data_IF_036912331662
#
_entry.id   IF_036912331662
#
_cell.length_a   1.000
_cell.length_b   1.000
_cell.length_c   1.000
_cell.angle_alpha   90.00
_cell.angle_beta   90.00
_cell.angle_gamma   90.00
#
_symmetry.space_group_name_H-M   'P 1'
#
loop_
_entity.id
_entity.type
_entity.pdbx_description
1 polymer ?
#
# COMPACT_ATOMS: atom_id res chain seq x y z
N UNK A 1 22.68 75.01 34.55
CA UNK A 1 21.77 75.07 33.67
C UNK A 1 21.89 73.65 33.06
N UNK A 2 21.64 72.70 33.14
CA UNK A 2 22.11 71.34 32.41
C UNK A 2 20.31 70.95 32.06
N UNK A 3 19.88 70.82 30.73
CA UNK A 3 18.76 69.95 30.15
C UNK A 3 18.73 68.65 30.12
N UNK A 4 18.51 68.09 31.00
CA UNK A 4 17.95 66.30 30.51
C UNK A 4 17.10 66.11 29.95
N UNK A 5 17.64 65.61 28.16
CA UNK A 5 17.32 65.07 27.35
C UNK A 5 16.51 64.10 27.77
N UNK A 6 15.34 63.18 28.22
CA UNK A 6 14.84 61.87 28.29
C UNK A 6 14.49 61.01 26.98
N UNK A 7 15.31 60.54 26.10
CA UNK A 7 15.07 59.23 25.25
C UNK A 7 14.14 58.60 25.62
N UNK A 8 12.84 58.52 25.03
CA UNK A 8 12.15 57.08 25.51
C UNK A 8 12.20 56.83 24.42
N UNK A 9 12.98 55.21 24.69
CA UNK A 9 13.23 54.26 23.54
C UNK A 9 11.53 53.20 23.28
N UNK A 10 10.65 53.45 22.20
CA UNK A 10 9.47 52.74 22.36
C UNK A 10 10.07 51.18 21.62
N UNK A 11 10.43 50.69 22.65
CA UNK A 11 11.01 49.06 21.65
C UNK A 11 9.05 48.49 21.63
N UNK A 12 9.09 48.95 20.46
CA UNK A 12 7.80 47.84 19.89
C UNK A 12 7.94 46.33 19.70
N UNK A 13 7.96 45.60 20.88
CA UNK A 13 7.82 43.67 20.93
C UNK A 13 6.87 43.66 19.83
N UNK A 14 7.81 43.43 18.46
CA UNK A 14 6.97 42.58 17.41
C UNK A 14 6.80 40.81 18.04
N UNK A 15 5.65 40.42 19.09
CA UNK A 15 4.73 39.37 19.27
C UNK A 15 4.73 38.74 18.11
N UNK A 16 5.45 37.94 17.18
CA UNK A 16 5.60 36.99 16.19
C UNK A 16 4.50 36.07 16.98
N UNK A 17 3.35 35.99 16.43
CA UNK A 17 2.44 34.59 16.61
C UNK A 17 3.27 33.92 16.16
N UNK A 18 4.24 33.07 16.88
CA UNK A 18 4.40 31.22 16.50
C UNK A 18 3.06 30.80 15.98
N UNK A 19 2.51 30.66 15.30
CA UNK A 19 1.35 29.48 15.26
C UNK A 19 2.01 28.37 15.74
N UNK A 20 1.25 27.92 16.39
CA UNK A 20 1.82 26.73 16.72
C UNK A 20 1.08 25.74 15.76
N UNK A 21 2.15 24.26 15.50
CA UNK A 21 2.27 23.69 14.31
C UNK A 21 1.45 22.44 14.89
N UNK A 22 0.77 22.08 14.18
CA UNK A 22 -0.30 21.19 14.39
C UNK A 22 0.12 19.91 13.51
N UNK A 23 0.60 18.82 14.48
CA UNK A 23 1.36 17.83 14.41
C UNK A 23 0.46 16.50 13.76
N UNK A 24 -0.04 15.77 12.67
CA UNK A 24 -0.74 14.74 13.17
C UNK A 24 0.57 13.80 12.71
N UNK A 25 -0.12 12.12 13.45
CA UNK A 25 0.50 11.12 13.83
C UNK A 25 -0.41 10.31 13.15
N UNK A 26 0.70 9.63 11.96
CA UNK A 26 -0.60 8.02 11.15
C UNK A 26 0.68 6.88 11.26
N UNK A 27 0.11 5.88 11.23
CA UNK A 27 0.72 4.42 10.93
C UNK A 27 -0.02 3.44 10.28
N UNK A 28 1.08 2.69 9.70
CA UNK A 28 0.70 1.79 9.01
C UNK A 28 0.92 0.84 7.77
N UNK A 29 0.15 0.46 6.98
CA UNK A 29 0.92 -0.13 5.86
C UNK A 29 1.73 0.48 4.98
N UNK A 30 2.99 -0.01 4.43
CA UNK A 30 4.13 -0.11 3.47
C UNK A 30 3.94 0.67 2.15
N UNK A 31 3.01 -0.47 1.64
CA UNK A 31 2.30 -0.42 0.17
C UNK A 31 2.17 1.14 -0.12
N UNK A 32 1.90 2.08 0.22
CA UNK A 32 1.50 3.72 0.14
C UNK A 32 2.37 4.33 0.62
N UNK A 33 3.56 3.85 1.27
CA UNK A 33 4.39 5.01 1.80
C UNK A 33 4.85 5.69 0.90
N UNK A 34 5.26 5.18 -0.31
CA UNK A 34 5.75 6.21 -1.45
C UNK A 34 5.35 7.44 -1.84
N UNK A 35 3.98 7.47 -2.16
CA UNK A 35 2.60 8.11 -2.26
C UNK A 35 2.52 9.21 -1.37
N UNK A 36 2.39 8.66 -0.20
CA UNK A 36 2.20 9.39 1.33
C UNK A 36 2.95 10.21 1.75
N UNK A 37 4.55 9.59 1.88
CA UNK A 37 5.41 11.04 1.72
C UNK A 37 5.55 12.14 0.97
N UNK A 38 5.22 11.57 -0.05
CA UNK A 38 5.05 12.69 -1.36
C UNK A 38 3.77 13.46 -1.41
N UNK A 39 2.53 13.40 -0.48
CA UNK A 39 1.63 13.88 0.28
C UNK A 39 1.47 14.83 0.77
N UNK A 40 2.32 14.39 2.14
CA UNK A 40 2.40 14.91 3.44
C UNK A 40 3.71 16.23 3.12
N UNK A 41 4.80 16.06 2.20
CA UNK A 41 6.19 16.79 2.02
C UNK A 41 4.78 18.12 1.12
N UNK A 42 3.95 17.58 0.29
CA UNK A 42 3.42 18.48 -0.97
C UNK A 42 2.39 19.42 0.32
N UNK A 43 1.57 18.54 1.10
CA UNK A 43 0.58 19.47 1.82
C UNK A 43 1.21 19.75 2.75
N UNK A 44 2.26 20.13 3.41
CA UNK A 44 3.17 20.77 4.22
C UNK A 44 3.83 21.93 3.54
N UNK A 45 4.25 21.88 2.18
CA UNK A 45 4.74 22.69 1.61
C UNK A 45 3.80 23.93 1.13
N UNK A 46 2.78 23.76 1.06
CA UNK A 46 1.10 24.36 1.07
C UNK A 46 0.55 24.90 2.32
N UNK A 47 1.01 24.34 3.27
CA UNK A 47 0.54 24.57 4.68
C UNK A 47 1.27 24.30 5.54
N UNK A 48 1.86 25.43 5.57
CA UNK A 48 3.99 25.29 6.96
C UNK A 48 3.07 25.10 7.95
N UNK A 49 1.94 25.26 8.74
CA UNK A 49 1.29 25.12 9.93
C UNK A 49 0.78 23.70 10.52
N UNK A 50 1.47 23.03 9.35
CA UNK A 50 0.55 21.34 9.49
C UNK A 50 2.29 20.39 9.31
N UNK A 51 2.12 19.30 10.00
CA UNK A 51 3.21 19.00 9.51
C UNK A 51 2.48 17.03 10.23
N UNK A 52 2.71 16.30 9.07
CA UNK A 52 2.03 14.68 8.93
C UNK A 52 3.30 13.83 9.18
N UNK A 53 3.21 13.05 9.99
CA UNK A 53 4.53 12.46 10.61
C UNK A 53 3.85 10.86 10.03
N UNK A 54 4.64 10.04 9.42
CA UNK A 54 3.61 8.53 9.14
C UNK A 54 4.77 7.56 9.30
N UNK A 55 4.74 6.27 10.15
CA UNK A 55 4.95 5.08 10.20
C UNK A 55 4.92 4.40 9.72
N UNK A 56 5.67 3.70 8.50
CA UNK A 56 5.60 2.40 7.52
C UNK A 56 6.32 1.42 8.44
N UNK A 57 4.90 0.76 9.26
CA UNK A 57 4.95 -0.34 10.25
C UNK A 57 4.44 -1.78 9.56
N UNK A 58 3.44 -1.58 8.52
CA UNK A 58 2.94 -2.61 8.13
C UNK A 58 1.38 -2.18 8.60
N UNK A 59 0.59 -3.24 7.75
CA UNK A 59 -1.19 -2.71 8.33
C UNK A 59 -1.32 -3.26 9.17
N UNK A 60 -1.07 -4.12 9.65
CA UNK A 60 -1.48 -4.80 10.96
C UNK A 60 -0.67 -4.03 12.53
N UNK A 61 0.03 -3.18 12.18
CA UNK A 61 0.49 -2.52 13.24
C UNK A 61 -0.02 -1.05 12.89
N UNK A 62 -0.64 -0.26 12.31
CA UNK A 62 -1.58 0.43 12.04
C UNK A 62 -2.64 0.06 12.86
N UNK A 63 -3.43 -0.74 12.10
CA UNK A 63 -4.63 -0.73 12.89
C UNK A 63 -4.23 -1.18 14.56
N UNK A 64 -3.39 -1.76 14.93
CA UNK A 64 -3.14 -2.06 16.31
C UNK A 64 -2.77 -0.25 17.01
N UNK A 65 -2.24 0.12 16.32
CA UNK A 65 -1.74 1.67 16.75
C UNK A 65 -2.93 2.48 16.99
N UNK A 66 -3.40 2.55 15.93
CA UNK A 66 -5.10 3.32 15.63
C UNK A 66 -6.11 2.72 16.98
N UNK A 67 -5.90 1.10 17.18
CA UNK A 67 -7.17 0.58 18.56
C UNK A 67 -6.66 1.31 19.44
N UNK A 68 -5.37 0.95 19.94
CA UNK A 68 -4.65 1.66 20.89
C UNK A 68 -4.59 3.66 21.33
N UNK A 69 -5.02 4.19 20.34
CA UNK A 69 -4.98 5.69 20.35
C UNK A 69 -3.90 6.51 20.34
N UNK A 70 -2.68 5.63 20.03
CA UNK A 70 -1.53 6.67 19.81
C UNK A 70 -1.16 7.61 18.59
N UNK A 71 -2.28 7.07 17.58
CA UNK A 71 -2.00 7.82 16.39
C UNK A 71 -3.18 8.73 16.02
N UNK A 72 -3.35 9.72 14.88
CA UNK A 72 -4.55 10.34 14.72
C UNK A 72 -4.84 9.21 13.51
N UNK A 73 -4.74 8.53 12.90
CA UNK A 73 -5.25 7.81 11.77
C UNK A 73 -4.11 6.64 11.30
N UNK A 74 -5.11 5.42 10.90
CA UNK A 74 -4.20 4.54 10.37
C UNK A 74 -4.32 4.05 8.88
N UNK A 75 -3.35 3.50 8.31
CA UNK A 75 -3.40 2.86 6.73
C UNK A 75 -3.07 1.52 6.66
N UNK A 76 -3.97 0.82 5.52
CA UNK A 76 -4.33 -0.81 6.11
C UNK A 76 -4.28 -0.91 4.20
N UNK A 77 -4.00 -1.93 3.79
CA UNK A 77 -4.21 -2.46 2.33
C UNK A 77 -4.86 -3.84 2.22
N UNK A 78 -5.35 -4.05 3.61
CA UNK A 78 -6.61 -5.12 3.77
C UNK A 78 -8.03 -4.05 4.59
N UNK A 79 -8.92 -4.20 4.04
CA UNK A 79 -10.29 -3.59 4.70
C UNK A 79 -10.51 -4.82 6.04
N UNK A 80 -10.62 -3.81 6.67
CA UNK A 80 -11.00 -4.25 8.36
C UNK A 80 -12.22 -5.40 8.46
N UNK A 81 -11.78 -6.22 9.25
CA UNK A 81 -12.53 -7.58 9.02
C UNK A 81 -13.98 -6.62 10.29
N UNK A 82 -15.04 -7.38 10.25
CA UNK A 82 -15.90 -6.98 11.08
C UNK A 82 -15.53 -6.91 12.35
N UNK A 83 -14.81 -8.17 12.97
CA UNK A 83 -14.50 -8.55 14.43
C UNK A 83 -13.04 -7.49 14.73
N UNK A 84 -12.41 -6.86 13.57
CA UNK A 84 -11.75 -5.48 13.99
C UNK A 84 -12.30 -4.12 14.41
N UNK A 85 -13.33 -4.14 13.74
CA UNK A 85 -13.98 -2.70 13.96
C UNK A 85 -14.44 -2.80 14.89
N UNK A 86 -15.43 -3.81 15.56
CA UNK A 86 -15.79 -4.27 16.83
C UNK A 86 -15.23 -3.89 18.02
N UNK A 87 -13.62 -3.84 17.76
CA UNK A 87 -12.54 -3.29 18.68
C UNK A 87 -12.19 -2.15 18.58
N UNK A 88 -12.70 -1.37 17.86
CA UNK A 88 -12.68 0.12 18.05
C UNK A 88 -13.50 0.87 18.46
N UNK A 89 -13.25 1.45 19.68
CA UNK A 89 -13.77 2.78 20.40
C UNK A 89 -15.22 3.73 19.82
N UNK A 90 -14.01 4.29 18.87
CA UNK A 90 -15.19 4.91 17.47
C UNK A 90 -15.36 4.52 16.41
N UNK A 91 -16.32 4.98 15.52
CA UNK A 91 -16.57 4.09 14.06
C UNK A 91 -15.59 4.47 13.43
N UNK A 92 -14.60 3.77 12.69
CA UNK A 92 -13.84 4.05 11.50
C UNK A 92 -14.44 4.39 10.36
N UNK A 93 -14.29 5.37 9.24
CA UNK A 93 -14.42 5.32 7.76
C UNK A 93 -13.14 5.39 7.34
N UNK A 94 -13.44 3.98 6.65
CA UNK A 94 -12.25 3.25 5.47
C UNK A 94 -12.25 4.09 3.95
N UNK A 95 -10.87 4.75 4.03
CA UNK A 95 -10.87 5.83 2.83
C UNK A 95 -9.96 4.86 1.54
N UNK A 96 -10.49 4.91 0.52
CA UNK A 96 -9.19 4.25 -0.36
C UNK A 96 -8.49 5.50 -0.80
N UNK A 97 -6.77 5.08 -1.01
CA UNK A 97 -6.65 6.24 -1.22
C UNK A 97 -5.84 6.46 -2.55
N UNK A 98 -5.55 5.53 -3.07
CA UNK A 98 -4.49 4.84 -4.77
C UNK A 98 -5.03 3.54 -4.98
N UNK A 99 -4.67 3.45 -5.90
CA UNK A 99 -4.61 1.73 -6.51
C UNK A 99 -3.36 1.54 -6.79
N UNK A 100 -2.93 0.59 -6.44
CA UNK A 100 -1.38 -0.20 -6.98
C UNK A 100 -1.68 -2.01 -7.40
N UNK A 101 -0.53 -2.31 -7.38
CA UNK A 101 -0.06 -3.30 -8.11
C UNK A 101 0.86 -4.22 -6.72
N UNK A 102 0.90 -5.58 -6.44
CA UNK A 102 1.81 -6.68 -5.91
C UNK A 102 2.16 -7.84 -7.25
N UNK A 103 3.43 -7.29 -7.02
CA UNK A 103 4.31 -7.70 -8.26
C UNK A 103 4.48 -9.43 -8.02
N UNK A 104 5.48 -10.30 -8.15
CA UNK A 104 6.28 -11.39 -8.45
C UNK A 104 7.68 -10.71 -8.77
N UNK A 105 8.79 -10.31 -7.85
CA UNK A 105 9.69 -9.91 -8.17
C UNK A 105 11.12 -10.93 -7.77
N UNK A 106 11.63 -11.14 -8.61
CA UNK A 106 12.79 -12.05 -8.34
C UNK A 106 14.28 -11.67 -9.02
N UNK A 107 15.00 -12.53 -8.71
CA UNK A 107 16.64 -12.33 -8.94
C UNK A 107 17.18 -13.31 -9.55
N UNK A 108 16.65 -14.07 -10.81
CA UNK A 108 17.13 -15.36 -10.93
C UNK A 108 18.51 -14.92 -12.40
N UNK A 109 19.85 -16.14 -11.38
CA UNK A 109 20.96 -15.83 -12.38
C UNK A 109 21.15 -16.29 -13.50
N UNK A 110 21.47 -15.43 -14.32
CA UNK A 110 21.77 -15.57 -16.09
C UNK A 110 20.13 -15.16 -16.72
N UNK A 111 19.36 -15.25 -16.00
CA UNK A 111 17.69 -15.07 -17.02
C UNK A 111 17.61 -13.14 -17.34
N UNK A 112 17.23 -13.04 -18.60
CA UNK A 112 17.59 -11.82 -18.43
C UNK A 112 15.89 -11.59 -19.37
N UNK A 113 15.09 -10.66 -18.71
CA UNK A 113 13.81 -10.30 -19.39
C UNK A 113 12.66 -10.68 -18.49
N UNK A 114 11.67 -10.89 -18.89
CA UNK A 114 9.73 -10.72 -18.03
C UNK A 114 9.82 -12.28 -18.07
N UNK A 115 9.71 -12.76 -16.53
CA UNK A 115 9.16 -14.12 -16.54
C UNK A 115 7.22 -14.18 -16.62
N UNK A 116 6.88 -14.85 -17.12
CA UNK A 116 5.62 -15.07 -17.41
C UNK A 116 5.03 -16.38 -16.27
N UNK A 117 4.29 -15.91 -15.24
CA UNK A 117 3.72 -16.69 -14.21
C UNK A 117 2.19 -17.18 -14.58
N UNK A 118 2.17 -18.56 -14.53
CA UNK A 118 0.47 -18.70 -14.33
C UNK A 118 0.39 -19.14 -12.89
N UNK A 119 -1.38 -18.94 -12.63
CA UNK A 119 -1.51 -19.17 -11.38
C UNK A 119 -1.08 -20.61 -10.64
N UNK A 120 -1.25 -21.43 -10.97
CA UNK A 120 -0.84 -22.65 -10.66
C UNK A 120 1.12 -22.74 -10.50
N UNK A 121 1.61 -22.15 -10.83
CA UNK A 121 3.24 -21.91 -10.55
C UNK A 121 3.45 -21.19 -10.08
N UNK A 122 2.98 -19.67 -9.79
CA UNK A 122 2.96 -19.04 -8.85
C UNK A 122 2.26 -19.74 -7.31
N UNK A 123 1.31 -20.49 -7.02
CA UNK A 123 1.13 -21.12 -6.02
C UNK A 123 1.59 -21.91 -5.84
N UNK A 124 1.84 -22.76 -6.49
CA UNK A 124 3.27 -23.96 -6.45
C UNK A 124 4.78 -23.66 -5.90
N UNK A 125 5.33 -22.77 -6.33
CA UNK A 125 6.41 -22.14 -5.80
C UNK A 125 6.08 -21.65 -3.85
N UNK A 126 5.53 -21.12 -3.88
CA UNK A 126 4.63 -20.64 -2.12
C UNK A 126 4.10 -21.36 -1.48
N UNK A 127 3.90 -23.00 -2.17
CA UNK A 127 3.48 -24.21 -1.11
C UNK A 127 4.85 -25.12 -1.26
N UNK A 128 6.28 -24.50 -1.88
CA UNK A 128 7.13 -25.50 -1.71
C UNK A 128 7.28 -26.13 -2.93
N UNK A 129 6.16 -26.86 -3.70
CA UNK A 129 6.25 -27.83 -4.51
C UNK A 129 6.93 -27.65 -5.98
N UNK A 130 7.47 -26.25 -6.16
CA UNK A 130 8.06 -25.82 -7.15
C UNK A 130 9.51 -25.19 -7.14
N UNK A 131 10.21 -26.26 -6.24
CA UNK A 131 11.84 -25.64 -5.67
C UNK A 131 12.70 -25.60 -6.37
N UNK A 132 12.65 -25.22 -7.71
CA UNK A 132 13.80 -25.36 -8.66
C UNK A 132 13.35 -23.90 -9.92
N UNK A 133 14.38 -23.13 -10.43
CA UNK A 133 14.08 -22.66 -11.75
C UNK A 133 14.20 -22.84 -12.62
N UNK A 134 14.75 -24.26 -12.51
CA UNK A 134 14.49 -25.50 -14.00
C UNK A 134 13.50 -26.11 -14.36
N UNK A 135 12.31 -26.29 -12.83
CA UNK A 135 10.89 -26.89 -13.28
C UNK A 135 10.35 -26.27 -14.41
N UNK A 136 10.13 -27.58 -15.29
CA UNK A 136 9.73 -27.84 -16.41
C UNK A 136 8.23 -27.12 -16.30
N UNK A 137 7.23 -26.74 -15.30
CA UNK A 137 6.55 -26.18 -15.45
C UNK A 137 6.51 -24.62 -15.95
N UNK A 138 7.31 -23.89 -15.15
CA UNK A 138 7.71 -22.31 -15.94
C UNK A 138 8.26 -22.49 -17.16
N UNK A 139 9.23 -23.37 -17.33
CA UNK A 139 9.60 -23.24 -19.11
C UNK A 139 8.47 -23.38 -20.03
N UNK A 140 7.64 -24.60 -19.66
CA UNK A 140 6.04 -24.39 -20.40
C UNK A 140 5.61 -22.79 -20.74
N UNK A 141 5.96 -22.01 -19.55
CA UNK A 141 4.84 -21.09 -19.28
C UNK A 141 6.03 -19.82 -20.59
N UNK A 142 6.93 -19.92 -20.39
CA UNK A 142 8.21 -19.30 -20.73
C UNK A 142 8.67 -19.99 -21.68
N UNK A 143 8.33 -20.13 -23.34
CA UNK A 143 8.54 -20.41 -24.72
C UNK A 143 10.44 -20.09 -25.08
N UNK A 144 11.19 -20.88 -25.14
CA UNK A 144 12.74 -20.01 -25.24
C UNK A 144 13.45 -20.08 -24.24
N UNK A 145 12.83 -19.09 -23.32
CA UNK A 145 13.62 -18.91 -22.04
C UNK A 145 14.50 -20.14 -21.52
N UNK A 146 15.92 -20.27 -20.86
CA UNK A 146 16.79 -21.04 -20.44
C UNK A 146 16.49 -20.58 -19.04
N UNK A 147 16.17 -21.71 -18.11
CA UNK A 147 15.98 -21.22 -16.68
C UNK A 147 17.43 -22.32 -15.89
N UNK A 148 18.22 -21.51 -15.64
CA UNK A 148 19.32 -22.06 -14.60
C UNK A 148 18.44 -23.25 -13.41
N UNK A 149 19.16 -24.20 -13.22
CA UNK A 149 19.19 -25.12 -11.90
C UNK A 149 19.20 -24.63 -10.90
N UNK A 150 18.57 -23.84 -10.33
CA UNK A 150 19.22 -23.02 -9.09
C UNK A 150 17.66 -23.42 -8.12
N UNK A 151 18.12 -23.34 -6.62
CA UNK A 151 16.72 -23.09 -5.88
C UNK A 151 16.11 -22.34 -5.81
N UNK A 152 14.71 -21.84 -5.44
CA UNK A 152 14.00 -21.35 -5.39
C UNK A 152 14.05 -20.97 -4.21
N UNK A 153 14.25 -19.66 -3.66
CA UNK A 153 14.73 -18.99 -2.08
C UNK A 153 13.40 -17.77 -2.15
N UNK A 154 12.42 -18.78 -1.79
CA UNK A 154 10.86 -17.70 -1.18
C UNK A 154 11.23 -16.46 -0.07
N UNK A 155 10.91 -15.33 -0.30
CA UNK A 155 11.15 -14.32 0.45
C UNK A 155 9.43 -13.57 0.73
N UNK A 156 9.20 -13.99 2.04
CA UNK A 156 7.73 -13.28 2.35
C UNK A 156 7.99 -11.60 3.42
N UNK A 157 6.86 -11.37 3.67
CA UNK A 157 7.01 -10.43 4.72
C UNK A 157 6.62 -10.61 6.35
N UNK A 158 7.83 -10.43 7.43
CA UNK A 158 7.58 -11.12 8.38
C UNK A 158 6.68 -10.01 9.83
N UNK A 159 6.11 -9.10 9.02
CA UNK A 159 5.28 -7.90 9.72
C UNK A 159 3.31 -8.12 9.49
N UNK A 160 3.00 -7.71 9.99
CA UNK A 160 1.48 -8.02 9.81
C UNK A 160 1.13 -6.73 8.68
N UNK A 161 0.87 -7.44 7.12
CA UNK A 161 1.11 -6.75 6.04
C UNK A 161 -0.03 -6.86 5.21
N UNK A 162 -0.31 -5.94 4.75
CA UNK A 162 -1.67 -5.68 3.81
C UNK A 162 -1.24 -6.44 2.56
N UNK A 163 0.33 -6.08 2.18
CA UNK A 163 0.94 -6.54 0.90
C UNK A 163 0.62 -8.11 0.85
N UNK A 164 0.45 -8.36 1.92
CA UNK A 164 0.66 -9.82 2.25
C UNK A 164 -0.77 -10.29 2.16
N UNK A 165 -1.63 -9.48 2.29
CA UNK A 165 -3.22 -10.11 2.57
C UNK A 165 -3.19 -10.37 0.84
N UNK A 166 -3.22 -9.03 0.17
CA UNK A 166 -3.41 -9.14 -1.10
C UNK A 166 -2.54 -10.07 -1.83
N UNK A 167 -1.53 -10.31 -1.96
CA UNK A 167 -0.89 -11.82 -2.22
C UNK A 167 -1.66 -12.68 -2.23
N UNK A 168 -2.06 -12.96 -0.65
CA UNK A 168 -2.35 -14.25 0.14
C UNK A 168 -3.90 -14.51 -0.68
N UNK A 169 -4.82 -12.83 -0.51
CA UNK A 169 -6.19 -13.18 -1.70
C UNK A 169 -6.59 -13.96 -2.36
N UNK A 170 -5.30 -13.18 -3.55
CA UNK A 170 -4.97 -13.88 -5.07
C UNK A 170 -4.81 -15.37 -5.00
N UNK A 171 -4.17 -15.89 -4.00
CA UNK A 171 -3.22 -17.29 -4.03
C UNK A 171 -5.01 -18.04 -3.92
N UNK A 172 -5.43 -17.54 -2.88
CA UNK A 172 -6.54 -18.18 -2.20
C UNK A 172 -7.80 -18.26 -3.07
N UNK A 173 -7.63 -17.51 -4.31
CA UNK A 173 -8.77 -17.66 -5.15
C UNK A 173 -8.47 -17.99 -6.19
N UNK A 174 -7.52 -18.54 -6.70
CA UNK A 174 -6.69 -19.47 -7.52
C UNK A 174 -6.33 -20.72 -7.32
N UNK A 175 -6.13 -21.48 -5.90
CA UNK A 175 -5.45 -22.28 -5.86
C UNK A 175 -6.47 -23.00 -4.13
N UNK A 176 -7.65 -23.86 -4.53
CA UNK A 176 -7.94 -24.38 -3.89
C UNK A 176 -7.04 -25.18 -2.44
N UNK A 177 -6.12 -25.57 -3.01
CA UNK A 177 -5.04 -26.11 -1.64
C UNK A 177 -4.55 -24.70 -0.98
N UNK A 178 -4.19 -23.60 -1.64
CA UNK A 178 -3.83 -22.77 -0.90
C UNK A 178 -4.39 -21.82 0.16
N UNK A 179 -5.69 -21.95 -0.15
CA UNK A 179 -6.91 -21.45 0.10
C UNK A 179 -7.00 -22.32 1.31
N UNK A 180 -7.14 -23.68 1.39
CA UNK A 180 -7.36 -24.91 2.57
C UNK A 180 -6.31 -25.03 3.76
N UNK A 181 -5.19 -24.62 3.60
CA UNK A 181 -4.04 -25.02 4.31
C UNK A 181 -3.32 -23.73 4.81
N UNK A 182 -3.23 -22.46 3.75
CA UNK A 182 -2.76 -21.26 4.35
C UNK A 182 -3.69 -20.29 4.32
N UNK A 183 -4.30 -20.17 3.64
CA UNK A 183 -5.72 -18.71 3.60
C UNK A 183 -5.13 -17.32 3.50
N UNK A 184 -5.96 -16.32 3.53
CA UNK A 184 -5.25 -15.20 3.16
C UNK A 184 -5.60 -13.99 4.63
N UNK A 185 -5.10 -13.69 5.06
CA UNK A 185 -4.34 -12.22 5.94
C UNK A 185 -3.48 -11.36 6.13
N UNK A 186 -3.32 -10.50 6.62
CA UNK A 186 -2.11 -9.75 7.01
C UNK A 186 -0.84 -10.57 7.18
N UNK A 187 -1.08 -11.61 7.93
CA UNK A 187 -0.22 -12.59 8.86
C UNK A 187 -0.48 -13.66 8.53
N UNK A 188 0.03 -14.90 7.71
CA UNK A 188 -0.10 -16.05 7.71
C UNK A 188 0.61 -17.48 7.97
N UNK A 189 0.59 -18.25 8.84
CA UNK A 189 1.55 -19.52 8.53
C UNK A 189 2.33 -19.63 7.25
N UNK A 190 2.99 -19.25 6.27
CA UNK A 190 4.26 -19.51 5.45
C UNK A 190 4.64 -20.84 5.44
N UNK A 191 4.50 -21.59 4.11
CA UNK A 191 4.57 -23.07 4.28
C UNK A 191 6.90 -23.27 4.30
N UNK A 192 7.12 -21.76 3.33
CA UNK A 192 8.29 -21.88 3.24
C UNK A 192 9.23 -20.43 3.16
N UNK A 193 10.21 -20.52 3.00
CA UNK A 193 10.42 -18.73 3.15
C UNK A 193 11.74 -17.67 3.97
N UNK A 194 11.97 -16.80 3.37
CA UNK A 194 13.00 -15.79 4.42
C UNK A 194 11.36 -14.42 4.94
N UNK A 195 11.60 -14.03 6.09
CA UNK A 195 10.97 -12.67 6.27
C UNK A 195 11.72 -11.56 6.03
N UNK A 196 10.82 -10.87 5.41
CA UNK A 196 11.53 -9.26 5.18
C UNK A 196 10.49 -8.91 6.20
N UNK A 197 10.76 -7.62 6.64
CA UNK A 197 10.12 -6.16 7.42
C UNK A 197 10.04 -5.67 6.34
N UNK A 198 8.29 -5.15 6.21
CA UNK A 198 8.38 -3.93 5.31
C UNK A 198 8.54 -4.70 3.56
N UNK A 199 7.63 -3.98 2.79
CA UNK A 199 8.20 -4.13 1.41
C UNK A 199 9.46 -3.43 1.00
N UNK A 200 10.18 -2.84 1.84
CA UNK A 200 11.50 -2.20 1.65
C UNK A 200 12.68 -3.63 2.00
N UNK A 201 12.25 -4.32 3.39
CA UNK A 201 13.08 -5.74 3.74
C UNK A 201 12.71 -6.97 2.53
N UNK A 202 11.62 -7.11 2.39
CA UNK A 202 11.12 -7.76 1.33
C UNK A 202 12.56 -7.59 -0.50
N UNK A 203 12.10 -6.47 -1.09
CA UNK A 203 13.04 -6.41 -1.69
C UNK A 203 14.65 -5.59 -1.47
N UNK A 204 14.90 -5.80 -0.65
CA UNK A 204 16.40 -5.61 0.05
C UNK A 204 16.56 -7.21 0.07
N UNK A 205 16.08 -8.29 0.48
CA UNK A 205 16.29 -9.73 0.36
C UNK A 205 16.31 -10.03 -1.22
N UNK A 206 15.39 -9.82 -2.12
CA UNK A 206 15.36 -10.07 -3.24
C UNK A 206 16.72 -9.79 -4.49
N UNK A 207 17.21 -8.05 -3.87
CA UNK A 207 18.27 -8.23 -4.53
C UNK A 207 19.44 -8.55 -4.11
N UNK A 208 19.37 -9.14 -3.11
CA UNK A 208 20.98 -9.88 -2.57
C UNK A 208 20.97 -11.42 -2.35
N UNK A 209 20.19 -11.63 -2.63
CA UNK A 209 19.26 -12.89 -2.76
C UNK A 209 19.45 -13.97 -4.22
N UNK A 210 20.28 -14.34 -5.04
CA UNK A 210 20.13 -15.15 -6.19
C UNK A 210 19.37 -16.17 -6.06
N UNK A 211 18.51 -16.70 -7.10
CA UNK A 211 18.04 -17.31 -7.17
C UNK A 211 16.27 -17.00 -6.17
N UNK A 212 16.16 -15.77 -5.58
CA UNK A 212 14.71 -15.51 -4.72
C UNK A 212 14.08 -15.02 -5.47
N UNK A 213 12.74 -15.04 -5.01
CA UNK A 213 11.76 -14.86 -5.38
C UNK A 213 10.58 -14.35 -4.48
N UNK A 214 9.80 -12.99 -4.37
CA UNK A 214 8.77 -12.62 -3.09
C UNK A 214 7.78 -11.76 -3.69
N UNK A 215 7.45 -10.95 -2.84
CA UNK A 215 6.11 -10.08 -3.48
C UNK A 215 6.31 -8.84 -3.09
N UNK A 216 6.61 -7.64 -3.75
CA UNK A 216 6.39 -6.61 -3.53
C UNK A 216 5.11 -5.32 -3.91
N UNK A 217 4.88 -4.34 -3.40
CA UNK A 217 4.53 -3.23 -4.37
C UNK A 217 5.45 -2.74 -5.53
N UNK A 218 4.53 -2.64 -6.75
CA UNK A 218 5.35 -2.38 -7.93
C UNK A 218 6.23 -1.11 -7.51
N UNK A 219 6.26 0.00 -7.46
CA UNK A 219 7.32 1.28 -7.07
C UNK A 219 8.33 0.33 -5.96
N UNK A 220 8.29 -0.92 -5.36
CA UNK A 220 9.59 -0.88 -4.92
C UNK A 220 10.25 -1.73 -5.54
N UNK A 221 9.91 -2.83 -6.49
CA UNK A 221 10.54 -3.48 -7.70
C UNK A 221 11.37 -1.94 -8.49
N UNK A 222 10.22 -1.37 -9.15
CA UNK A 222 10.85 -0.11 -9.91
C UNK A 222 12.30 0.67 -9.22
N UNK A 223 11.68 1.37 -8.08
CA UNK A 223 12.91 1.93 -7.50
C UNK A 223 14.22 1.14 -7.02
N UNK A 224 14.07 -0.23 -6.32
CA UNK A 224 15.46 -1.01 -6.46
C UNK A 224 15.65 -1.70 -7.74
N UNK A 225 15.12 -1.17 -9.07
CA UNK A 225 15.58 -2.23 -10.43
C UNK A 225 15.41 -3.51 -10.07
N UNK A 226 14.46 -4.23 -9.36
CA UNK A 226 14.26 -5.28 -9.43
C UNK A 226 13.68 -6.03 -10.30
N UNK A 227 13.90 -7.14 -11.29
CA UNK A 227 12.95 -7.85 -12.12
C UNK A 227 11.86 -8.09 -11.27
N UNK A 228 10.58 -8.10 -12.70
CA UNK A 228 9.16 -8.60 -11.56
C UNK A 228 8.58 -9.16 -13.02
N UNK A 229 7.82 -10.06 -12.92
CA UNK A 229 6.40 -10.73 -14.25
C UNK A 229 5.65 -10.49 -14.02
N UNK A 230 5.21 -11.02 -15.06
CA UNK A 230 3.91 -10.89 -15.68
C UNK A 230 3.31 -12.10 -15.01
N UNK A 231 1.66 -11.75 -14.69
CA UNK A 231 0.87 -12.90 -14.38
C UNK A 231 -0.43 -13.36 -15.19
N UNK A 232 -0.60 -14.47 -15.44
CA UNK A 232 -1.84 -14.97 -16.05
C UNK A 232 -2.79 -14.42 -15.60
N UNK A 233 -3.65 -13.69 -16.09
CA UNK A 233 -5.09 -13.50 -15.29
C UNK A 233 -6.12 -14.42 -15.61
N UNK A 234 -7.97 -13.90 -15.14
CA UNK A 234 -8.66 -14.88 -15.65
C UNK A 234 -9.04 -15.26 -16.74
N UNK A 235 -8.86 -14.05 -17.86
CA UNK A 235 -9.17 -14.21 -19.16
C UNK A 235 -7.56 -15.08 -19.87
N UNK A 236 -7.22 -15.69 -19.24
CA UNK A 236 -6.17 -16.31 -19.52
C UNK A 236 -4.77 -15.45 -20.58
N UNK A 237 -4.88 -14.33 -20.20
CA UNK A 237 -3.46 -13.12 -20.66
C UNK A 237 -2.52 -13.26 -19.91
N UNK A 238 -1.08 -13.35 -20.04
CA UNK A 238 -0.51 -12.86 -19.83
C UNK A 238 -0.07 -11.25 -19.31
N UNK A 239 0.05 -10.67 -18.30
CA UNK A 239 -0.56 -8.97 -17.85
C UNK A 239 0.30 -8.49 -17.00
N UNK A 240 1.14 -7.70 -17.46
CA UNK A 240 2.44 -7.14 -16.38
C UNK A 240 1.31 -5.76 -15.89
N UNK A 241 1.93 -5.63 -14.93
CA UNK A 241 1.35 -4.43 -13.51
C UNK A 241 2.13 -3.30 -14.09
N UNK A 242 1.31 -2.11 -14.57
CA UNK A 242 1.35 -0.88 -15.22
C UNK A 242 0.02 -0.08 -14.98
N UNK A 243 -0.01 0.75 -14.64
CA UNK A 243 -1.03 1.98 -14.57
C UNK A 243 -2.08 1.53 -14.94
N UNK A 244 -2.54 1.10 -16.36
CA UNK A 244 -3.41 0.95 -17.59
C UNK A 244 -4.15 -0.40 -16.76
N UNK A 245 -3.02 -1.19 -16.55
CA UNK A 245 -3.65 -2.87 -16.13
C UNK A 245 -4.39 -2.72 -15.05
N UNK A 246 -3.48 -1.61 -13.93
CA UNK A 246 -4.15 -1.50 -12.39
C UNK A 246 -5.61 -1.06 -12.56
N UNK A 247 -5.39 0.20 -13.73
CA UNK A 247 -6.98 1.09 -14.03
C UNK A 247 -7.92 -0.34 -14.25
N UNK A 248 -7.71 -1.03 -15.24
CA UNK A 248 -8.45 -1.84 -15.59
C UNK A 248 -8.99 -2.84 -14.50
N UNK A 249 -8.02 -3.34 -13.71
CA UNK A 249 -8.69 -4.29 -12.78
C UNK A 249 -9.99 -3.88 -11.92
N UNK A 250 -9.86 -2.06 -11.20
CA UNK A 250 -10.87 -1.79 -11.05
C UNK A 250 -12.06 -1.58 -11.77
N UNK A 251 -12.20 -1.62 -13.10
CA UNK A 251 -13.20 -1.28 -13.60
C UNK A 251 -13.75 -1.95 -13.29
N UNK A 252 -15.52 -1.55 -13.42
CA UNK A 252 -16.44 -2.27 -13.16
C UNK A 252 -17.18 -2.24 -11.54
N UNK A 253 -16.08 -2.73 -10.69
CA UNK A 253 -16.40 -2.39 -9.24
C UNK A 253 -16.95 -1.56 -8.49
N UNK A 254 -18.30 -2.50 -8.29
CA UNK A 254 -19.08 -1.12 -7.37
C UNK A 254 -18.29 -1.41 -5.99
N UNK A 255 -18.05 -0.37 -5.93
CA UNK A 255 -17.80 0.59 -4.67
C UNK A 255 -18.70 0.46 -3.43
N UNK A 256 -18.52 -0.52 -2.84
CA UNK A 256 -19.80 -0.57 -1.39
C UNK A 256 -19.66 0.62 -0.59
N UNK A 257 -20.79 0.99 0.09
CA UNK A 257 -20.89 2.16 1.12
C UNK A 257 -19.60 2.29 2.06
N UNK A 258 -19.32 1.10 2.42
CA UNK A 258 -18.23 1.21 3.49
C UNK A 258 -16.74 1.22 2.91
N UNK A 259 -16.54 1.81 1.40
CA UNK A 259 -15.21 1.01 0.89
C UNK A 259 -14.77 -0.33 1.06
N UNK A 260 -14.96 -1.54 1.72
CA UNK A 260 -14.20 -2.32 1.82
C UNK A 260 -14.62 -3.51 0.91
N UNK A 261 -13.86 -3.77 -0.40
CA UNK A 261 -13.77 -4.35 -1.22
C UNK A 261 -12.33 -5.07 -1.64
N UNK A 262 -12.29 -6.47 -1.93
CA UNK A 262 -11.19 -6.68 -2.59
C UNK A 262 -10.96 -7.05 -4.21
N UNK A 263 -9.99 -6.60 -5.33
CA UNK A 263 -10.34 -6.28 -6.20
C UNK A 263 -9.31 -7.77 -7.15
N UNK A 264 -8.73 -8.18 -6.31
CA UNK A 264 -7.94 -9.31 -6.52
C UNK A 264 -8.48 -10.36 -7.80
N UNK A 265 -7.87 -10.72 -8.74
CA UNK A 265 -8.51 -11.96 -9.30
C UNK A 265 -9.75 -11.19 -10.28
N UNK A 266 -9.71 -10.04 -10.93
CA UNK A 266 -10.94 -9.21 -11.41
C UNK A 266 -11.15 -10.32 -12.90
N UNK A 267 -12.12 -10.13 -13.41
CA UNK A 267 -12.58 -10.03 -14.41
C UNK A 267 -12.15 -8.94 -15.74
N UNK A 268 -11.50 -9.46 -16.92
CA UNK A 268 -10.95 -8.77 -18.21
C UNK A 268 -9.67 -9.10 -18.78
N UNK A 269 -9.64 -8.88 -19.83
CA UNK A 269 -8.36 -9.17 -20.25
C UNK A 269 -7.30 -8.86 -20.44
N UNK A 270 -7.35 -6.90 -20.05
CA UNK A 270 -5.89 -6.19 -19.29
C UNK A 270 -5.99 -5.71 -17.95
N UNK A 271 -6.98 -6.96 -17.17
CA UNK A 271 -6.76 -6.93 -15.50
C UNK A 271 -5.70 -7.69 -15.38
N UNK A 272 -4.86 -6.21 -14.74
CA UNK A 272 -3.90 -6.85 -13.37
C UNK A 272 -4.10 -8.16 -12.06
N UNK A 273 -3.75 -9.03 -12.35
CA UNK A 273 -4.55 -9.85 -11.15
C UNK A 273 -4.28 -9.89 -10.02
N UNK A 274 -3.32 -9.09 -9.02
CA UNK A 274 -2.58 -9.03 -8.09
C UNK A 274 -2.72 -7.63 -7.52
N UNK A 275 -4.19 -6.72 -8.08
CA UNK A 275 -4.21 -5.23 -7.93
C UNK A 275 -5.26 -5.23 -6.70
N UNK A 276 -4.82 -4.36 -5.99
CA UNK A 276 -5.69 -3.42 -4.77
C UNK A 276 -5.87 -1.93 -4.67
N UNK A 277 -7.03 -1.24 -4.22
CA UNK A 277 -6.80 -0.36 -3.16
C UNK A 277 -6.07 -0.31 -1.74
N UNK A 278 -5.89 0.48 -1.61
CA UNK A 278 -4.79 0.92 -0.36
C UNK A 278 -5.86 2.30 0.74
N UNK A 279 -6.05 1.93 1.75
CA UNK A 279 -6.85 2.34 2.74
C UNK A 279 -6.26 3.41 3.90
N UNK A 280 -6.79 4.93 3.91
CA UNK A 280 -6.80 5.05 4.99
C UNK A 280 -7.93 4.80 6.16
N UNK A 281 -7.33 4.73 7.14
CA UNK A 281 -8.37 4.39 8.78
C UNK A 281 -8.81 5.94 9.25
N UNK A 282 -9.52 6.11 9.49
CA UNK A 282 -9.95 7.26 9.92
C UNK A 282 -11.08 7.62 11.43
N UNK A 283 -11.03 8.01 12.73
CA UNK A 283 -11.68 8.09 13.62
C UNK A 283 -12.53 9.17 12.96
N UNK A 284 -13.99 8.55 13.19
CA UNK A 284 -15.05 9.49 12.58
C UNK A 284 -15.16 10.73 13.40
N UNK A 285 -15.11 9.80 14.85
CA UNK A 285 -14.96 11.27 15.96
C UNK A 285 -12.94 11.29 16.01
N UNK A 286 -12.72 12.24 16.00
CA UNK A 286 -11.09 12.75 16.72
C UNK A 286 -11.57 12.72 18.06
N UNK A 287 -10.20 12.52 19.19
CA UNK A 287 -9.84 12.63 19.80
C UNK A 287 -9.59 13.89 20.75
N UNK A 288 -9.20 14.43 19.56
CA UNK A 288 -8.39 15.67 19.19
C UNK A 288 -9.05 16.74 18.36
N UNK A 289 -10.41 17.68 18.26
CA UNK A 289 -10.91 17.98 17.24
C UNK A 289 -10.69 19.09 16.52
N UNK A 290 -8.95 19.78 16.72
CA UNK A 290 -8.24 20.44 15.92
C UNK A 290 -7.63 19.91 15.04
N UNK A 291 -7.32 19.00 15.36
CA UNK A 291 -6.36 17.86 14.90
C UNK A 291 -7.33 17.19 13.79
N UNK A 292 -9.10 16.68 13.93
CA UNK A 292 -9.36 16.29 13.54
C UNK A 292 -10.08 16.92 11.84
N UNK A 293 -10.16 18.19 12.57
CA UNK A 293 -10.16 19.64 11.27
C UNK A 293 -9.12 19.22 10.20
N UNK A 294 -7.67 19.18 10.85
CA UNK A 294 -6.45 19.49 9.71
C UNK A 294 -7.13 18.40 8.95
N UNK A 295 -6.57 16.71 9.68
CA UNK A 295 -6.70 15.56 8.92
C UNK A 295 -8.15 15.83 8.24
N UNK A 296 -9.24 16.58 7.85
CA UNK A 296 -10.48 16.26 7.08
C UNK A 296 -9.67 17.33 5.91
N UNK A 297 -9.43 18.50 6.41
CA UNK A 297 -8.36 19.32 5.46
C UNK A 297 -7.51 18.53 4.25
N UNK A 298 -6.76 17.57 5.11
CA UNK A 298 -5.93 16.95 4.04
C UNK A 298 -6.49 16.09 3.48
N UNK A 299 -8.00 15.39 4.00
CA UNK A 299 -8.34 14.10 2.97
C UNK A 299 -8.59 14.63 2.01
N UNK A 300 -9.56 16.05 1.92
CA UNK A 300 -10.14 16.86 0.84
C UNK A 300 -9.32 17.30 -0.08
N UNK A 301 -8.13 17.57 0.42
CA UNK A 301 -6.89 18.52 -0.39
C UNK A 301 -6.37 16.65 -1.17
N UNK A 302 -5.74 15.49 -0.75
CA UNK A 302 -5.83 14.48 -1.06
C UNK A 302 -6.22 13.68 -2.27
N UNK A 303 -7.64 14.13 -2.07
CA UNK A 303 -9.15 14.27 -3.29
C UNK A 303 -8.56 14.70 -4.52
N UNK A 304 -8.68 16.14 -3.93
CA UNK A 304 -8.52 16.92 -5.19
C UNK A 304 -7.02 17.38 -5.94
N UNK A 305 -6.25 17.47 -5.03
CA UNK A 305 -5.14 17.53 -5.58
C UNK A 305 -3.76 16.12 -5.55
N UNK A 306 -3.96 15.53 -4.49
CA UNK A 306 -3.41 14.60 -4.36
C UNK A 306 -2.87 13.87 -5.49
N UNK A 307 -4.37 12.96 -5.79
CA UNK A 307 -4.45 12.08 -6.97
C UNK A 307 -3.45 12.76 -8.27
N UNK A 308 -3.51 13.80 -8.87
CA UNK A 308 -2.52 14.11 -10.11
C UNK A 308 -0.99 13.92 -9.84
N UNK A 309 -0.54 13.54 -8.33
CA UNK A 309 0.95 13.12 -8.07
C UNK A 309 0.94 11.31 -8.23
N UNK A 310 -0.41 10.76 -8.26
CA UNK A 310 0.06 9.35 -8.05
C UNK A 310 0.48 8.49 -9.22
N UNK A 311 0.73 8.54 -10.60
CA UNK A 311 1.67 8.43 -11.91
C UNK A 311 2.50 8.53 -11.71
N UNK A 312 3.33 9.37 -11.16
CA UNK A 312 4.60 9.81 -10.76
C UNK A 312 5.43 8.56 -9.98
N UNK A 313 4.57 7.92 -9.11
CA UNK A 313 4.87 6.40 -8.44
C UNK A 313 4.40 5.50 -8.91
N UNK A 314 3.86 5.65 -9.88
CA UNK A 314 3.55 4.28 -10.62
C UNK A 314 1.95 3.43 -9.22
N UNK A 315 1.28 4.40 -9.13
CA UNK A 315 -0.07 4.11 -8.81
C UNK A 315 -1.40 4.67 -9.38
N UNK A 316 -2.75 4.44 -9.70
CA UNK A 316 -3.37 4.36 -10.55
C UNK A 316 -4.16 5.34 -9.64
N UNK A 317 -4.61 6.70 -10.01
CA UNK A 317 -5.48 7.58 -9.07
C UNK A 317 -6.95 6.82 -9.15
N UNK A 318 -7.18 7.43 -7.76
CA UNK A 318 -9.11 6.99 -8.13
C UNK A 318 -10.02 7.18 -8.77
N UNK A 319 -10.88 5.79 -9.06
CA UNK A 319 -11.85 6.33 -10.11
C UNK A 319 -12.78 7.47 -9.49
N UNK A 320 -13.28 8.41 -10.97
CA UNK A 320 -13.83 9.11 -10.55
C UNK A 320 -15.11 9.59 -9.63
N UNK A 321 -16.40 8.57 -9.84
CA UNK A 321 -17.09 8.13 -8.43
C UNK A 321 -16.81 7.58 -7.72
N UNK A 322 -15.47 7.23 -6.96
CA UNK A 322 -15.31 6.78 -5.65
C UNK A 322 -14.92 7.84 -5.00
N UNK A 323 -13.86 8.87 -6.16
CA UNK A 323 -13.60 10.42 -5.10
C UNK A 323 -14.68 10.71 -4.79
N UNK A 324 -15.75 11.00 -5.63
CA UNK A 324 -17.20 11.82 -5.42
C UNK A 324 -17.83 11.10 -3.95
N UNK A 325 -17.71 9.65 -3.85
CA UNK A 325 -17.83 9.03 -2.84
C UNK A 325 -17.77 9.63 -1.68
N UNK A 326 -16.32 9.52 -1.33
CA UNK A 326 -15.84 9.80 -0.83
C UNK A 326 -15.53 10.97 -0.11
N UNK A 327 -15.37 12.34 -1.18
CA UNK A 327 -16.30 13.95 -0.34
C UNK A 327 -17.38 13.38 0.17
N UNK A 328 -18.69 12.47 -0.35
CA UNK A 328 -19.81 12.93 0.36
C UNK A 328 -19.44 12.22 1.83
N UNK A 329 -18.69 11.20 1.74
CA UNK A 329 -18.69 10.64 3.24
C UNK A 329 -18.06 11.47 4.34
N UNK A 330 -17.27 11.58 3.41
CA UNK A 330 -15.75 12.77 4.62
C UNK A 330 -16.79 14.12 5.26
N UNK A 331 -18.03 14.76 4.07
CA UNK A 331 -18.90 15.50 4.70
C UNK A 331 -19.90 14.83 5.58
N UNK A 332 -20.66 13.75 5.24
CA UNK A 332 -21.69 13.34 6.24
C UNK A 332 -20.79 12.85 7.70
N UNK A 333 -19.82 12.56 8.25
CA UNK A 333 -19.32 11.71 8.83
C UNK A 333 -17.85 12.11 9.63
N UNK A 334 -16.81 13.19 9.00
CA UNK A 334 -15.89 13.81 9.85
C UNK A 334 -16.59 15.28 10.37
N UNK A 335 -16.70 14.88 11.68
CA UNK A 335 -17.30 16.40 12.55
C UNK A 335 -16.70 17.40 12.84
#
# INVERSE_FOLDING_TARGET
>A
MIRSLRVVLCMAALAGCAMAQTKLNGAGATFPNPIYQKWFSEYHNQHSDVEINYQSIGSGGGIRQLQAGTVDFGASDMPLKDDQIKQFKVKILELPTVLGAVVPAYNIPGVSGEVKFTPDVLADIYLGKIGKWSDPRIAKANPGMKFPDATITVVHRSDGSGTTFIFTDYLSKISPEWKSTVGADTSVKWPLGLGGKGNEGVAGYIRQLPGSIGYVELIYALQNKITYGSVQNSSNNFVKATLQSVTAAAAGVKMPPDFRVSITNPSGKDAYPISSFTWLLIPTTPADKSKGDVLKKFLEWMLDNGQGMTEALSYAPLPKDVVAKEKAAIAAQLK
#
